data_IF_090551657988
#
_entry.id   IF_090551657988
#
_cell.length_a   1.000
_cell.length_b   1.000
_cell.length_c   1.000
_cell.angle_alpha   90.00
_cell.angle_beta   90.00
_cell.angle_gamma   90.00
#
_symmetry.space_group_name_H-M   'P 1'
#
loop_
_entity.id
_entity.type
_entity.pdbx_description
1 polymer ?
#
# COMPACT_ATOMS: atom_id res chain seq x y z
N UNK A 1 38.84 -10.92 -5.07
CA UNK A 1 38.37 -9.28 -5.75
C UNK A 1 39.73 -8.67 -4.93
N UNK A 2 40.02 -8.21 -6.07
CA UNK A 2 41.64 -6.99 -5.41
C UNK A 2 41.22 -5.65 -4.76
N UNK A 3 41.26 -5.66 -3.76
CA UNK A 3 41.15 -4.46 -2.74
C UNK A 3 40.93 -3.04 -3.77
N UNK A 4 42.14 -3.46 -4.50
CA UNK A 4 42.07 -2.07 -5.76
C UNK A 4 41.46 -2.04 -6.88
N UNK A 5 40.07 -2.64 -7.05
CA UNK A 5 39.47 -2.84 -8.16
C UNK A 5 37.83 -1.84 -7.06
N UNK A 6 38.02 -1.95 -5.72
CA UNK A 6 36.47 -1.59 -5.18
C UNK A 6 36.82 0.37 -4.79
N UNK A 7 38.06 0.51 -4.72
CA UNK A 7 38.31 1.87 -4.55
C UNK A 7 38.12 2.62 -6.31
N UNK A 8 38.59 2.30 -7.19
CA UNK A 8 38.26 2.81 -8.71
C UNK A 8 37.09 2.99 -8.97
N UNK A 9 36.51 2.15 -8.41
CA UNK A 9 34.29 2.12 -8.52
C UNK A 9 33.98 2.99 -7.70
N UNK A 10 34.62 3.61 -6.64
CA UNK A 10 34.08 4.51 -5.80
C UNK A 10 34.38 5.91 -6.12
N UNK A 11 35.55 6.04 -6.29
CA UNK A 11 36.14 7.18 -6.79
C UNK A 11 35.41 8.59 -7.93
N UNK A 12 33.94 7.45 -8.66
CA UNK A 12 33.41 8.27 -9.46
C UNK A 12 31.76 8.41 -8.84
N UNK A 13 31.92 8.17 -7.51
CA UNK A 13 30.47 8.74 -6.82
C UNK A 13 30.37 9.82 -6.31
N UNK A 14 29.35 10.89 -7.30
CA UNK A 14 29.99 12.18 -6.55
C UNK A 14 28.76 11.78 -5.77
N UNK A 15 28.74 12.72 -3.98
CA UNK A 15 27.92 12.91 -3.25
C UNK A 15 27.01 13.67 -3.84
N UNK A 16 25.42 13.26 -3.74
CA UNK A 16 24.36 14.05 -4.06
C UNK A 16 23.86 15.07 -3.29
N UNK A 17 24.33 16.47 -3.47
CA UNK A 17 23.76 17.66 -2.75
C UNK A 17 22.37 17.78 -3.36
N UNK A 18 21.26 17.31 -2.10
CA UNK A 18 20.14 18.07 -2.65
C UNK A 18 20.09 19.49 -2.60
N UNK A 19 19.57 20.15 -4.08
CA UNK A 19 19.14 21.25 -4.15
C UNK A 19 17.63 21.41 -3.94
N UNK A 20 17.38 21.87 -2.89
CA UNK A 20 15.52 22.05 -3.09
C UNK A 20 15.28 23.60 -4.56
N UNK A 21 14.50 23.38 -5.25
CA UNK A 21 13.96 24.53 -6.05
C UNK A 21 13.09 24.98 -5.27
N UNK A 22 13.23 25.88 -5.39
CA UNK A 22 11.93 27.15 -4.87
C UNK A 22 10.19 26.55 -5.02
N UNK A 23 9.77 26.31 -4.39
CA UNK A 23 7.92 26.22 -4.77
C UNK A 23 7.58 27.70 -5.34
N UNK A 24 7.33 27.50 -6.59
CA UNK A 24 6.63 28.53 -7.12
C UNK A 24 5.71 29.07 -6.79
N UNK A 25 5.33 30.52 -6.17
CA UNK A 25 4.36 31.04 -5.35
C UNK A 25 3.49 30.73 -6.25
N UNK A 26 1.64 30.50 -5.88
CA UNK A 26 0.81 30.36 -6.01
C UNK A 26 0.16 32.03 -6.20
N UNK A 27 -0.34 31.58 -7.43
CA UNK A 27 -0.93 33.11 -7.82
C UNK A 27 -1.81 33.77 -7.22
N UNK A 28 -1.59 34.48 -6.50
CA UNK A 28 -2.51 35.09 -5.45
C UNK A 28 -4.06 35.41 -6.15
N UNK A 29 -4.80 35.25 -5.43
CA UNK A 29 -6.31 35.34 -5.49
C UNK A 29 -7.08 34.09 -6.00
N UNK A 30 -6.70 32.97 -6.77
CA UNK A 30 -7.18 31.70 -7.25
C UNK A 30 -7.26 30.97 -5.96
N UNK A 31 -8.43 30.61 -5.78
CA UNK A 31 -8.74 28.89 -4.37
C UNK A 31 -8.50 28.27 -5.13
N UNK A 32 -7.96 27.11 -5.62
CA UNK A 32 -7.89 25.77 -6.32
C UNK A 32 -8.65 24.77 -5.32
N UNK A 33 -9.53 24.57 -6.19
CA UNK A 33 -10.77 23.61 -5.23
C UNK A 33 -10.75 22.13 -6.04
N UNK A 34 -10.96 21.10 -5.92
CA UNK A 34 -11.06 19.68 -6.56
C UNK A 34 -12.41 18.82 -6.20
N UNK A 35 -13.09 18.30 -6.76
CA UNK A 35 -13.66 17.06 -6.40
C UNK A 35 -13.49 16.18 -5.96
N UNK A 36 -13.69 15.65 -4.31
CA UNK A 36 -13.06 14.16 -3.71
C UNK A 36 -14.20 13.54 -2.68
N UNK A 37 -12.87 12.44 -2.37
CA UNK A 37 -14.29 11.37 -1.58
C UNK A 37 -13.81 11.54 0.24
N UNK A 38 -14.55 12.14 0.87
CA UNK A 38 -14.14 12.33 2.46
C UNK A 38 -14.11 11.22 2.65
N UNK A 39 -13.22 10.56 3.72
CA UNK A 39 -13.28 9.53 4.88
C UNK A 39 -13.58 9.76 5.92
N UNK A 40 -14.23 8.87 6.74
CA UNK A 40 -14.74 9.20 8.28
C UNK A 40 -13.51 9.93 9.17
N UNK A 41 -12.10 9.12 9.03
CA UNK A 41 -11.07 10.48 9.34
C UNK A 41 -11.02 11.66 9.10
N UNK A 42 -11.38 12.29 8.36
CA UNK A 42 -11.44 13.58 7.58
C UNK A 42 -10.38 13.99 6.01
N UNK A 43 -9.92 12.62 6.11
CA UNK A 43 -8.97 12.57 4.91
C UNK A 43 -9.99 12.60 3.74
N UNK A 44 -9.38 12.89 2.54
CA UNK A 44 -9.82 13.51 1.12
C UNK A 44 -9.00 12.56 0.11
N UNK A 45 -9.75 11.33 -0.55
CA UNK A 45 -9.12 11.06 -1.91
C UNK A 45 -9.82 11.62 -2.91
N UNK A 46 -9.09 11.65 -4.07
CA UNK A 46 -9.38 12.12 -5.59
C UNK A 46 -10.07 10.37 -6.08
N UNK A 47 -9.82 9.46 -5.20
CA UNK A 47 -10.32 8.41 -6.35
C UNK A 47 -11.02 7.74 -5.23
N UNK A 48 -12.18 6.58 -5.66
CA UNK A 48 -12.97 5.35 -5.00
C UNK A 48 -12.86 4.33 -5.33
N UNK A 49 -11.57 3.61 -4.73
CA UNK A 49 -11.45 2.47 -5.80
C UNK A 49 -11.34 1.14 -4.44
N UNK A 50 -11.35 0.25 -4.87
CA UNK A 50 -11.17 -0.98 -3.86
C UNK A 50 -10.03 -2.21 -3.76
N UNK A 51 -9.31 -1.51 -2.98
CA UNK A 51 -8.36 -2.64 -3.04
C UNK A 51 -7.94 -4.39 -2.38
N UNK A 52 -7.23 -4.91 -3.23
CA UNK A 52 -7.20 -6.29 -2.64
C UNK A 52 -5.64 -6.06 -2.40
N UNK A 53 -5.29 -6.35 -0.82
CA UNK A 53 -3.57 -6.23 -0.62
C UNK A 53 -3.36 -7.64 0.14
N UNK A 54 -2.67 -8.30 -0.02
CA UNK A 54 -1.80 -9.12 0.48
C UNK A 54 -0.82 -8.96 1.59
N UNK A 55 -0.80 -9.85 2.08
CA UNK A 55 0.14 -9.74 3.58
C UNK A 55 1.31 -10.60 3.05
N UNK A 56 1.29 -11.20 2.59
CA UNK A 56 2.32 -12.35 1.92
C UNK A 56 2.30 -12.29 0.60
N UNK A 57 3.74 -12.66 -0.40
CA UNK A 57 3.70 -13.05 -1.29
C UNK A 57 2.96 -14.30 -2.42
N UNK A 58 2.47 -15.38 -1.22
CA UNK A 58 2.03 -16.31 -1.58
C UNK A 58 0.63 -16.47 -1.87
N UNK A 59 -0.42 -15.61 -0.77
CA UNK A 59 -1.86 -14.96 -1.93
C UNK A 59 -1.88 -14.36 -2.94
N UNK A 60 -0.53 -14.32 -3.68
CA UNK A 60 -1.44 -13.17 -4.62
C UNK A 60 -2.24 -13.73 -5.72
N UNK A 61 -1.86 -14.61 -5.68
CA UNK A 61 -2.75 -15.57 -6.88
C UNK A 61 -4.66 -15.59 -6.38
N UNK A 62 -4.39 -15.50 -5.29
CA UNK A 62 -5.75 -15.34 -4.96
C UNK A 62 -6.37 -13.58 -4.69
N UNK A 63 -5.83 -13.07 -4.57
CA UNK A 63 -6.02 -11.66 -4.08
C UNK A 63 -6.46 -11.11 -5.99
N UNK A 64 -5.41 -11.45 -6.94
CA UNK A 64 -6.34 -11.35 -8.18
C UNK A 64 -7.09 -11.91 -8.44
N UNK A 65 -7.27 -13.28 -8.37
CA UNK A 65 -9.30 -13.51 -8.62
C UNK A 65 -10.32 -13.05 -7.73
N UNK A 66 -9.98 -12.49 -6.78
CA UNK A 66 -10.61 -11.59 -5.72
C UNK A 66 -11.35 -10.16 -6.69
N UNK A 67 -9.85 -9.26 -6.93
CA UNK A 67 -10.15 -8.50 -7.62
C UNK A 67 -10.72 -8.47 -8.86
N UNK A 68 -10.92 -9.78 -9.97
CA UNK A 68 -11.53 -10.02 -11.17
C UNK A 68 -12.79 -10.04 -10.55
N UNK A 69 -13.49 -11.09 -9.47
CA UNK A 69 -14.87 -11.30 -9.43
C UNK A 69 -15.37 -10.27 -9.07
N UNK A 70 -14.67 -9.65 -8.05
CA UNK A 70 -14.78 -7.72 -7.77
C UNK A 70 -15.73 -6.59 -9.05
N UNK A 71 -14.39 -7.24 -9.75
CA UNK A 71 -14.99 -6.45 -11.16
C UNK A 71 -16.11 -6.56 -11.82
N UNK A 72 -16.10 -7.70 -12.05
CA UNK A 72 -17.93 -8.37 -12.55
C UNK A 72 -18.84 -8.03 -11.89
N UNK A 73 -18.77 -7.61 -10.41
CA UNK A 73 -20.12 -7.69 -9.46
C UNK A 73 -20.15 -6.15 -9.58
N UNK A 74 -19.12 -5.20 -9.46
CA UNK A 74 -19.63 -3.74 -9.18
C UNK A 74 -19.64 -3.27 -10.26
N UNK A 75 -19.71 -3.75 -11.56
CA UNK A 75 -19.69 -2.82 -12.49
C UNK A 75 -21.16 -1.38 -12.22
N UNK A 76 -20.65 -0.64 -12.67
CA UNK A 76 -22.00 0.74 -12.60
C UNK A 76 -22.49 1.24 -11.11
N UNK A 77 -21.61 0.76 -10.43
CA UNK A 77 -21.46 0.87 -9.04
C UNK A 77 -21.07 2.36 -8.28
N UNK A 78 -20.35 3.20 -8.86
CA UNK A 78 -19.77 4.45 -8.53
C UNK A 78 -18.16 4.10 -8.37
N UNK A 79 -17.45 2.74 -8.31
CA UNK A 79 -16.65 2.27 -8.08
C UNK A 79 -15.72 2.86 -8.83
N UNK A 80 -14.08 3.49 -8.81
CA UNK A 80 -13.54 3.92 -10.00
C UNK A 80 -12.95 2.66 -10.17
N UNK A 81 -11.71 1.65 -9.35
CA UNK A 81 -11.30 0.49 -10.10
C UNK A 81 -11.23 -0.24 -8.73
N UNK A 82 -10.88 -1.64 -9.18
CA UNK A 82 -10.60 -2.59 -8.36
C UNK A 82 -9.13 -3.44 -8.64
N UNK A 83 -8.51 -3.00 -7.82
CA UNK A 83 -6.63 -3.00 -7.32
C UNK A 83 -6.68 -4.45 -7.13
N UNK A 84 -5.45 -5.42 -7.63
CA UNK A 84 -4.97 -6.32 -6.25
C UNK A 84 -3.29 -5.36 -6.34
N UNK A 85 -2.72 -5.42 -4.95
CA UNK A 85 -0.95 -4.92 -4.80
C UNK A 85 -0.12 -6.24 -4.68
N UNK A 86 -0.11 -7.28 -5.92
CA UNK A 86 0.87 -8.49 -5.45
C UNK A 86 2.20 -7.88 -5.15
N UNK A 87 3.08 -8.42 -4.32
CA UNK A 87 4.00 -8.48 -3.91
C UNK A 87 5.11 -9.80 -3.88
N UNK A 88 6.02 -9.95 -3.20
CA UNK A 88 6.75 -11.04 -3.11
C UNK A 88 7.59 -11.10 -1.65
N UNK A 89 7.17 -10.27 -0.94
CA UNK A 89 7.13 -9.92 0.53
C UNK A 89 6.60 -10.51 1.72
N UNK A 90 6.49 -10.78 2.68
CA UNK A 90 6.06 -10.85 4.18
C UNK A 90 6.13 -12.01 4.24
N UNK A 91 7.18 -12.78 3.74
CA UNK A 91 7.48 -14.26 4.43
C UNK A 91 9.38 -14.42 4.42
N UNK A 92 9.93 -15.15 5.39
CA UNK A 92 11.49 -15.25 5.33
C UNK A 92 11.87 -13.30 5.22
N UNK A 93 10.75 -12.74 5.21
CA UNK A 93 11.92 -11.21 5.85
C UNK A 93 12.40 -10.87 7.54
N UNK A 94 13.72 -10.26 7.32
CA UNK A 94 14.20 -10.25 8.85
C UNK A 94 14.10 -8.46 9.41
N UNK A 95 13.99 -8.10 10.60
CA UNK A 95 14.95 -6.86 10.85
C UNK A 95 13.84 -5.69 10.26
N UNK A 96 14.87 -4.46 9.80
CA UNK A 96 14.20 -3.64 9.17
C UNK A 96 13.88 -3.81 7.87
N UNK A 97 13.75 -5.08 6.70
CA UNK A 97 13.04 -5.09 5.69
C UNK A 97 11.97 -5.69 5.57
N UNK A 98 11.71 -6.57 6.96
CA UNK A 98 10.27 -6.74 7.41
C UNK A 98 9.43 -5.75 8.19
N UNK A 99 10.06 -4.64 8.87
CA UNK A 99 9.41 -3.70 9.28
C UNK A 99 8.76 -2.52 8.31
N UNK A 100 9.84 -2.60 7.31
CA UNK A 100 9.67 -1.54 6.40
C UNK A 100 8.33 -2.09 5.39
N UNK A 101 8.55 -3.28 4.94
CA UNK A 101 7.19 -4.27 4.00
C UNK A 101 5.90 -3.95 4.71
N UNK A 102 5.41 -4.12 6.41
CA UNK A 102 4.63 -3.78 6.63
C UNK A 102 4.15 -2.20 7.24
N UNK A 103 5.29 -1.66 7.18
CA UNK A 103 4.75 -0.08 7.11
C UNK A 103 4.27 0.53 5.97
N UNK A 104 4.80 0.18 4.66
CA UNK A 104 4.42 0.15 3.06
C UNK A 104 3.03 0.09 2.75
N UNK A 105 2.86 -1.21 3.62
CA UNK A 105 1.57 -1.98 3.52
C UNK A 105 0.30 -1.54 4.35
N UNK A 106 0.97 -0.82 5.45
CA UNK A 106 -0.51 0.00 6.53
C UNK A 106 -0.56 0.94 5.50
N UNK A 107 0.58 1.76 4.88
CA UNK A 107 0.43 3.10 4.82
C UNK A 107 -0.87 2.98 3.44
N UNK A 108 -0.59 1.85 2.37
CA UNK A 108 -1.12 1.35 1.48
C UNK A 108 -2.69 1.07 1.75
N UNK A 109 -3.07 0.21 3.02
CA UNK A 109 -4.30 0.05 3.63
C UNK A 109 -4.80 1.63 3.92
N UNK A 110 -4.71 2.40 4.77
CA UNK A 110 -5.27 3.62 5.44
C UNK A 110 -5.19 4.44 4.49
N UNK A 111 -4.31 4.43 2.76
CA UNK A 111 -4.56 5.11 1.81
C UNK A 111 -5.91 5.65 1.72
N UNK A 112 -5.96 7.13 1.45
CA UNK A 112 -7.79 8.10 1.25
C UNK A 112 -8.67 7.42 0.15
N UNK A 113 -7.57 7.08 -1.06
CA UNK A 113 -7.79 6.75 -2.63
C UNK A 113 -8.91 5.73 -2.37
N UNK A 114 -8.22 4.42 -1.41
CA UNK A 114 -9.23 3.40 -1.17
C UNK A 114 -10.29 3.52 -0.56
N UNK A 115 -11.69 3.42 -1.62
CA UNK A 115 -12.59 3.70 -0.57
C UNK A 115 -13.13 2.59 0.32
N UNK A 116 -12.48 1.02 0.05
CA UNK A 116 -12.68 -0.39 0.68
C UNK A 116 -11.37 -0.76 0.49
N UNK A 117 -11.21 -1.41 1.53
CA UNK A 117 -9.32 -2.61 1.27
C UNK A 117 -9.83 -3.73 2.25
N UNK A 118 -9.94 -4.73 1.05
CA UNK A 118 -9.71 -6.23 2.00
C UNK A 118 -8.39 -6.75 2.01
N UNK A 119 -7.66 -6.77 3.32
CA UNK A 119 -6.17 -7.36 3.33
C UNK A 119 -6.64 -8.97 3.59
N UNK A 120 -5.83 -9.62 3.05
CA UNK A 120 -5.74 -10.98 2.34
C UNK A 120 -4.10 -11.88 2.83
N UNK A 121 -4.11 -12.67 3.99
CA UNK A 121 -3.39 -13.52 4.52
C UNK A 121 -3.24 -14.54 4.22
N UNK A 122 -2.43 -15.42 4.83
CA UNK A 122 -2.26 -16.67 4.72
C UNK A 122 -2.84 -17.15 5.70
N UNK A 123 -1.83 -17.11 6.56
CA UNK A 123 -1.97 -17.72 7.91
C UNK A 123 -0.73 -18.26 8.71
N UNK A 124 0.06 -18.66 7.90
CA UNK A 124 1.41 -19.10 8.17
C UNK A 124 2.80 -17.58 8.31
N UNK A 125 2.36 -16.99 7.47
CA UNK A 125 3.49 -15.41 7.17
C UNK A 125 4.00 -15.07 8.44
N UNK A 126 5.68 -14.49 8.28
CA UNK A 126 6.18 -13.95 9.27
C UNK A 126 4.89 -12.50 9.68
N UNK A 127 4.45 -12.17 9.00
CA UNK A 127 3.60 -10.56 8.38
C UNK A 127 2.14 -10.82 8.90
N UNK A 128 1.74 -12.16 9.90
CA UNK A 128 0.68 -12.36 10.62
C UNK A 128 -0.30 -11.28 10.37
N UNK A 129 -1.29 -11.76 9.73
CA UNK A 129 -2.96 -10.93 9.82
C UNK A 129 -2.52 -9.73 11.43
N UNK A 130 -2.43 -10.79 12.39
CA UNK A 130 -3.23 -9.72 13.42
C UNK A 130 -2.24 -9.20 14.07
N UNK A 131 -1.04 -9.25 13.93
CA UNK A 131 -0.17 -7.94 13.99
C UNK A 131 0.15 -7.35 13.36
N UNK A 132 0.10 -7.39 12.22
CA UNK A 132 -0.78 -6.33 11.47
C UNK A 132 -1.65 -5.52 11.61
N UNK A 133 -2.94 -6.17 11.94
CA UNK A 133 -3.91 -5.71 12.12
C UNK A 133 -3.93 -4.43 13.50
N UNK A 134 -3.29 -5.22 14.79
CA UNK A 134 -2.68 -4.11 15.80
C UNK A 134 -1.92 -3.24 15.48
N UNK A 135 -0.73 -2.89 14.25
CA UNK A 135 -0.23 -1.78 13.38
C UNK A 135 -1.14 -0.89 12.76
N UNK A 136 -2.56 -1.28 12.24
CA UNK A 136 -2.98 -0.17 12.08
C UNK A 136 -3.57 0.68 13.25
N UNK A 137 -3.85 -0.15 14.25
CA UNK A 137 -3.89 1.02 15.24
C UNK A 137 -5.90 1.27 15.27
N UNK A 138 -6.16 2.63 15.77
CA UNK A 138 -7.69 3.41 14.84
C UNK A 138 -8.13 3.25 13.72
N UNK A 139 -8.53 1.77 13.61
CA UNK A 139 -9.08 2.41 11.76
C UNK A 139 -10.68 2.40 11.28
N UNK A 140 -10.98 2.14 10.43
CA UNK A 140 -12.44 2.30 10.36
C UNK A 140 -12.28 0.29 9.53
N UNK A 141 -13.69 0.07 10.17
CA UNK A 141 -13.66 -1.10 10.08
C UNK A 141 -14.79 -1.79 9.22
N UNK A 142 -15.73 -0.68 8.89
CA UNK A 142 -16.82 -0.65 7.66
C UNK A 142 -15.81 -0.37 6.18
N UNK A 143 -14.74 0.25 6.32
CA UNK A 143 -13.97 0.70 5.18
C UNK A 143 -12.68 -0.68 5.19
N UNK A 144 -12.07 -1.32 5.83
CA UNK A 144 -10.67 -2.15 5.70
C UNK A 144 -11.50 -3.41 6.72
N UNK A 145 -11.70 -4.49 5.24
CA UNK A 145 -11.71 -5.66 6.30
C UNK A 145 -10.53 -6.80 6.08
N UNK A 146 -10.54 -8.03 6.69
CA UNK A 146 -9.45 -8.99 6.74
C UNK A 146 -10.14 -10.30 6.70
N UNK A 147 -9.08 -10.99 5.90
CA UNK A 147 -9.24 -12.40 5.33
C UNK A 147 -7.90 -12.82 5.57
N UNK A 148 -7.96 -14.47 6.51
CA UNK A 148 -7.03 -15.53 6.33
C UNK A 148 -7.18 -16.80 5.70
N UNK A 149 -6.91 -16.72 4.82
CA UNK A 149 -7.36 -18.05 3.12
C UNK A 149 -6.86 -19.34 4.25
N UNK A 150 -6.48 -19.45 5.35
CA UNK A 150 -6.23 -20.52 6.00
C UNK A 150 -7.62 -21.06 7.26
N UNK A 151 -8.30 -19.72 7.38
CA UNK A 151 -8.87 -20.21 8.72
C UNK A 151 -10.38 -19.75 8.07
N UNK A 152 -10.53 -19.50 6.36
CA UNK A 152 -11.63 -19.41 5.56
C UNK A 152 -12.71 -20.78 5.28
N UNK A 153 -13.88 -21.39 5.73
CA UNK A 153 -14.17 -23.20 5.40
C UNK A 153 -15.42 -22.35 4.33
#
# INVERSE_FOLDING_TARGET
MNEKNIKTNLEGLREYEFNPQPIPEQPSGKSLSFKGYRRKNGEVGIRNEIWVIPTVGCVNGITHRLADRLRQETQGTGVDAIVAFPHNYGCSQLGDDHENTRKILRDMVLHPNAGAVLVVGLGCENNQVGAFREMLGNYDTERIRFMETQKVD
#
